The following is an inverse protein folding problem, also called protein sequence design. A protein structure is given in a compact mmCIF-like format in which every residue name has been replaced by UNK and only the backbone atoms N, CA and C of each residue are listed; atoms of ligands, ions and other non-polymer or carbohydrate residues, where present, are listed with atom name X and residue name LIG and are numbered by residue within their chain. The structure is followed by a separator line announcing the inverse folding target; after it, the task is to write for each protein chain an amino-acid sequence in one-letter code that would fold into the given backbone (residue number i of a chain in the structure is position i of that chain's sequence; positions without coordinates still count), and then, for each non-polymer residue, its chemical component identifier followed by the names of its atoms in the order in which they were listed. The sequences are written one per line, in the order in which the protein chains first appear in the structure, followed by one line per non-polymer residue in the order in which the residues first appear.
data_IF_505225489207
#
_entry.id   IF_505225489207
#
_cell.length_a   1.000
_cell.length_b   1.000
_cell.length_c   1.000
_cell.angle_alpha   90.00
_cell.angle_beta   90.00
_cell.angle_gamma   90.00
#
_symmetry.space_group_name_H-M   'P 1'
#
loop_
_entity.id
_entity.type
_entity.pdbx_description
1 polymer ?
#
# COMPACT_ATOMS: atom_id res chain seq x y z
N UNK A 1 34.15 7.37 -9.68
CA UNK A 1 32.72 7.00 -9.39
C UNK A 1 32.21 6.54 -7.86
N UNK A 2 31.60 7.00 -7.21
CA UNK A 2 31.13 6.63 -5.93
C UNK A 2 31.12 4.54 -5.92
N UNK A 3 31.34 3.96 -5.21
CA UNK A 3 31.27 2.56 -5.14
C UNK A 3 29.54 2.64 -5.23
N UNK A 4 28.33 3.55 -5.17
CA UNK A 4 27.06 3.78 -4.94
C UNK A 4 26.16 3.43 -6.46
N UNK A 5 27.35 4.66 -7.22
CA UNK A 5 26.73 4.98 -8.63
C UNK A 5 27.11 3.96 -9.82
N UNK A 6 27.66 2.66 -9.61
CA UNK A 6 28.43 1.88 -10.24
C UNK A 6 27.17 0.81 -10.96
N UNK A 7 27.11 0.69 -11.80
CA UNK A 7 25.60 0.13 -12.28
C UNK A 7 26.46 -1.32 -12.29
N UNK A 8 25.40 -2.13 -11.36
CA UNK A 8 25.54 -3.44 -11.00
C UNK A 8 24.58 -4.32 -12.32
N UNK A 9 26.04 -4.89 -12.82
CA UNK A 9 25.34 -5.87 -13.78
C UNK A 9 24.58 -7.38 -13.44
N UNK A 10 23.78 -7.48 -13.84
CA UNK A 10 23.16 -8.96 -13.48
C UNK A 10 23.52 -10.20 -15.09
N UNK A 11 23.60 -10.85 -14.67
CA UNK A 11 23.85 -12.10 -15.98
C UNK A 11 23.04 -11.76 -17.06
N UNK A 12 21.06 -11.68 -16.87
CA UNK A 12 20.26 -11.27 -17.83
C UNK A 12 20.96 -10.39 -18.68
N UNK A 13 21.63 -9.28 -18.39
CA UNK A 13 21.71 -7.76 -19.05
C UNK A 13 23.18 -7.82 -19.88
N UNK A 14 23.93 -9.31 -20.01
CA UNK A 14 25.18 -9.42 -20.10
C UNK A 14 24.84 -10.45 -21.40
N UNK A 15 25.19 -10.01 -22.82
CA UNK A 15 25.27 -10.53 -24.09
C UNK A 15 25.74 -11.91 -24.14
N UNK A 16 24.72 -13.09 -24.35
CA UNK A 16 24.93 -14.56 -24.15
C UNK A 16 26.28 -14.73 -24.83
N UNK A 17 27.15 -14.17 -25.69
CA UNK A 17 28.45 -14.69 -25.63
C UNK A 17 29.32 -14.29 -24.80
N UNK A 18 28.83 -13.76 -24.08
CA UNK A 18 30.36 -12.59 -22.96
C UNK A 18 29.91 -13.34 -21.37
N UNK A 19 28.62 -13.90 -21.08
CA UNK A 19 28.41 -14.55 -19.84
C UNK A 19 29.00 -15.54 -19.06
N UNK A 20 29.26 -16.62 -20.18
CA UNK A 20 30.17 -18.50 -19.90
C UNK A 20 31.67 -17.18 -19.61
N UNK A 21 32.47 -16.34 -20.07
CA UNK A 21 33.39 -15.65 -19.60
C UNK A 21 33.62 -14.45 -18.47
N UNK A 22 32.38 -13.26 -18.13
CA UNK A 22 31.99 -12.50 -17.21
C UNK A 22 31.30 -12.90 -15.94
N UNK A 23 30.79 -14.30 -15.81
CA UNK A 23 29.70 -15.08 -14.98
C UNK A 23 30.19 -15.93 -14.50
N UNK A 24 30.40 -16.29 -13.27
CA UNK A 24 30.70 -17.15 -12.38
C UNK A 24 29.85 -18.91 -12.82
N UNK A 25 29.94 -19.82 -12.71
CA UNK A 25 29.34 -20.74 -12.87
C UNK A 25 28.28 -20.92 -11.82
N UNK A 26 26.98 -21.37 -12.82
CA UNK A 26 25.77 -21.13 -12.38
C UNK A 26 24.98 -20.41 -11.88
N UNK A 27 25.69 -19.00 -11.87
CA UNK A 27 25.53 -17.35 -11.28
C UNK A 27 24.17 -17.51 -12.24
N UNK A 28 23.86 -18.03 -13.81
CA UNK A 28 22.76 -18.04 -14.73
C UNK A 28 21.64 -18.25 -14.17
N UNK A 29 21.79 -19.89 -13.60
CA UNK A 29 20.55 -20.34 -13.19
C UNK A 29 20.18 -20.10 -11.93
N UNK A 30 20.99 -19.64 -10.90
CA UNK A 30 20.37 -18.94 -10.03
C UNK A 30 19.92 -17.96 -10.14
N UNK A 31 20.28 -16.85 -11.22
CA UNK A 31 19.30 -15.93 -11.20
C UNK A 31 17.90 -15.92 -12.15
N UNK A 32 18.00 -17.09 -12.99
CA UNK A 32 16.99 -17.65 -13.63
C UNK A 32 15.81 -18.25 -12.91
N UNK A 33 16.03 -18.89 -11.68
CA UNK A 33 15.08 -19.76 -10.65
C UNK A 33 14.65 -17.81 -10.19
N UNK A 34 15.21 -16.93 -9.73
CA UNK A 34 14.99 -15.53 -8.68
C UNK A 34 14.02 -15.33 -9.66
N UNK A 35 13.93 -14.66 -11.36
CA UNK A 35 13.33 -14.26 -12.42
C UNK A 35 12.31 -15.00 -12.18
N UNK A 36 12.13 -16.44 -12.01
CA UNK A 36 10.80 -17.09 -12.45
C UNK A 36 10.22 -17.12 -10.87
N UNK A 37 10.57 -17.14 -9.87
CA UNK A 37 9.86 -16.23 -8.74
C UNK A 37 9.52 -15.81 -8.27
N UNK A 38 9.95 -13.93 -8.90
CA UNK A 38 9.36 -13.10 -9.13
C UNK A 38 8.13 -12.79 -10.24
N UNK A 39 8.77 -13.59 -11.41
CA UNK A 39 7.04 -13.67 -12.03
C UNK A 39 6.25 -14.14 -11.41
N UNK A 40 6.07 -15.34 -10.62
CA UNK A 40 4.99 -15.54 -9.76
C UNK A 40 4.38 -14.54 -8.73
N UNK A 41 5.20 -14.32 -7.86
CA UNK A 41 5.22 -13.34 -7.03
C UNK A 41 4.45 -11.82 -7.32
N UNK A 42 5.00 -11.69 -8.75
CA UNK A 42 4.36 -10.42 -9.42
C UNK A 42 3.28 -10.77 -9.50
N UNK A 43 2.91 -11.79 -10.00
CA UNK A 43 1.15 -12.48 -10.86
C UNK A 43 0.23 -12.49 -9.72
N UNK A 44 0.51 -13.23 -7.96
CA UNK A 44 0.15 -13.28 -7.05
C UNK A 44 -0.30 -11.23 -6.76
N UNK A 45 0.71 -10.54 -6.78
CA UNK A 45 0.47 -9.31 -5.84
C UNK A 45 -0.39 -8.60 -7.74
N UNK A 46 -0.26 -8.80 -8.83
CA UNK A 46 -0.98 -8.46 -9.50
C UNK A 46 -2.70 -8.75 -9.12
N UNK A 47 -3.13 -9.94 -9.08
CA UNK A 47 -4.45 -10.59 -8.56
C UNK A 47 -5.30 -9.82 -7.09
N UNK A 48 -4.16 -10.03 -6.55
CA UNK A 48 -5.11 -9.15 -5.98
C UNK A 48 -5.51 -7.46 -5.52
N UNK A 49 -4.27 -6.96 -6.51
CA UNK A 49 -4.76 -5.78 -6.77
C UNK A 49 -5.69 -5.38 -7.52
N UNK A 50 -5.85 -6.04 -8.65
CA UNK A 50 -6.99 -6.08 -9.83
C UNK A 50 -7.83 -6.38 -8.22
N UNK A 51 -7.93 -7.50 -8.14
CA UNK A 51 -9.81 -7.85 -7.16
C UNK A 51 -10.07 -6.74 -6.42
N UNK A 52 -8.87 -5.84 -5.93
CA UNK A 52 -9.12 -4.59 -5.32
C UNK A 52 -9.12 -3.46 -5.40
N UNK A 53 -8.71 -3.43 -7.06
CA UNK A 53 -9.32 -2.13 -7.74
C UNK A 53 -10.73 -2.20 -8.18
N UNK A 54 -11.11 -3.63 -8.41
CA UNK A 54 -12.81 -3.96 -8.71
C UNK A 54 -13.36 -4.13 -7.47
N UNK A 55 -13.14 -4.41 -6.07
CA UNK A 55 -14.05 -4.39 -5.20
C UNK A 55 -14.19 -2.89 -4.99
N UNK A 56 -13.12 -1.65 -4.89
CA UNK A 56 -13.27 -0.76 -4.68
C UNK A 56 -13.96 0.32 -5.72
N UNK A 57 -14.00 0.07 -7.22
CA UNK A 57 -15.26 0.36 -8.28
C UNK A 57 -16.61 0.03 -7.71
N UNK A 58 -16.66 -1.39 -7.45
CA UNK A 58 -18.18 -1.54 -6.55
C UNK A 58 -18.44 -1.06 -6.03
N UNK A 59 -17.84 -0.92 -4.72
CA UNK A 59 -18.14 -0.33 -3.69
C UNK A 59 -18.49 1.32 -4.00
N UNK A 60 -17.44 1.93 -4.93
CA UNK A 60 -18.05 3.52 -5.27
C UNK A 60 -19.11 3.73 -5.76
N UNK A 61 -19.37 2.66 -6.95
CA UNK A 61 -20.87 2.43 -7.83
C UNK A 61 -22.07 2.45 -6.42
N UNK A 62 -21.74 1.90 -5.41
CA UNK A 62 -22.99 1.46 -4.97
C UNK A 62 -23.45 2.59 -3.75
N UNK A 63 -21.90 3.00 -2.81
CA UNK A 63 -21.81 3.73 -1.89
C UNK A 63 -21.33 5.23 -1.80
N UNK A 64 -21.05 5.91 -3.34
CA UNK A 64 -20.60 7.02 -3.35
C UNK A 64 -21.68 8.12 -3.52
N UNK A 65 -22.23 8.82 -2.68
CA UNK A 65 -23.11 10.23 -3.23
C UNK A 65 -22.54 11.01 -3.20
N UNK A 66 -22.15 12.03 -3.83
CA UNK A 66 -21.63 13.96 -3.77
C UNK A 66 -20.42 13.36 -4.49
N UNK A 67 -20.16 14.92 -4.40
CA UNK A 67 -18.51 15.41 -5.30
C UNK A 67 -17.52 15.01 -4.52
N UNK A 68 -17.47 15.44 -3.33
CA UNK A 68 -16.53 14.87 -2.02
C UNK A 68 -15.57 13.72 -2.23
N UNK A 69 -16.79 12.75 -2.24
CA UNK A 69 -16.86 11.50 -1.72
C UNK A 69 -16.23 10.65 -3.32
N UNK A 70 -16.77 11.24 -4.10
CA UNK A 70 -16.66 10.70 -5.50
C UNK A 70 -14.76 11.41 -6.01
N UNK A 71 -14.32 12.26 -6.06
CA UNK A 71 -12.83 12.47 -6.18
C UNK A 71 -12.05 11.74 -5.10
N UNK A 72 -12.41 11.44 -3.33
CA UNK A 72 -11.72 10.83 -2.70
C UNK A 72 -11.55 9.15 -3.36
N UNK A 73 -12.71 8.68 -3.79
CA UNK A 73 -12.71 7.13 -4.20
C UNK A 73 -11.95 7.08 -5.62
N UNK A 74 -12.10 8.51 -6.33
CA UNK A 74 -11.07 8.15 -7.70
C UNK A 74 -9.71 8.53 -7.15
N UNK A 75 -9.29 9.14 -6.98
CA UNK A 75 -7.97 9.21 -6.21
C UNK A 75 -7.38 8.28 -5.51
N UNK A 76 -8.35 7.75 -4.74
CA UNK A 76 -7.60 5.93 -4.23
C UNK A 76 -8.02 5.04 -5.64
N UNK A 77 -8.58 4.50 -6.39
CA UNK A 77 -8.79 3.57 -7.56
C UNK A 77 -7.62 4.19 -8.26
N UNK A 78 -7.38 5.34 -8.69
CA UNK A 78 -6.20 5.67 -9.58
C UNK A 78 -4.62 5.49 -8.56
N UNK A 79 -4.24 5.20 -7.16
CA UNK A 79 -3.69 5.17 -6.45
C UNK A 79 -3.68 3.53 -6.51
N UNK A 80 -4.26 2.61 -6.57
CA UNK A 80 -4.69 1.62 -6.66
C UNK A 80 -3.89 1.11 -8.21
N UNK A 81 -4.34 1.72 -9.06
CA UNK A 81 -4.23 1.60 -10.67
C UNK A 81 -2.82 1.62 -11.25
N UNK A 82 -1.96 2.65 -10.29
CA UNK A 82 -1.05 3.15 -10.90
C UNK A 82 0.55 2.37 -10.05
N UNK A 83 -0.09 1.06 -9.00
CA UNK A 83 0.30 0.15 -7.94
C UNK A 83 0.35 -1.35 -9.44
N UNK A 84 -0.78 -1.60 -9.51
CA UNK A 84 -1.26 -2.05 -10.68
C UNK A 84 0.14 -2.11 -12.16
N UNK A 85 0.12 -0.98 -12.99
CA UNK A 85 0.77 -0.81 -13.32
C UNK A 85 3.04 -0.85 -13.35
N UNK A 86 2.66 -0.40 -12.03
CA UNK A 86 3.97 -0.47 -11.73
C UNK A 86 4.66 -2.16 -11.36
N UNK A 87 3.86 -3.04 -11.07
CA UNK A 87 3.68 -4.39 -10.90
C UNK A 87 3.56 -5.45 -12.08
N UNK A 88 2.91 -4.76 -13.01
CA UNK A 88 2.79 -5.29 -14.17
C UNK A 88 4.22 -5.03 -14.93
N UNK A 89 5.12 -3.82 -14.53
CA UNK A 89 6.41 -3.61 -15.27
C UNK A 89 7.49 -4.83 -14.43
N UNK A 90 7.20 -5.06 -12.88
CA UNK A 90 7.80 -5.74 -12.51
C UNK A 90 7.87 -6.77 -13.24
N UNK A 91 6.74 -7.57 -13.95
CA UNK A 91 6.47 -9.22 -14.40
C UNK A 91 6.88 -8.89 -15.49
N UNK A 92 6.75 -8.11 -16.60
CA UNK A 92 7.43 -7.86 -17.89
C UNK A 92 8.70 -7.89 -17.76
N UNK A 93 9.52 -7.10 -16.73
CA UNK A 93 10.83 -6.74 -16.68
C UNK A 93 11.54 -8.70 -16.12
N UNK A 94 10.65 -9.09 -15.59
CA UNK A 94 11.11 -10.00 -14.67
C UNK A 94 11.19 -11.74 -16.20
N UNK A 95 10.47 -11.54 -16.73
CA UNK A 95 9.98 -12.35 -18.10
C UNK A 95 10.81 -12.13 -18.77
N UNK A 96 11.03 -11.05 -19.13
CA UNK A 96 12.49 -10.39 -20.40
C UNK A 96 13.62 -11.38 -20.16
N UNK A 97 14.31 -11.06 -18.47
CA UNK A 97 15.31 -11.33 -18.18
C UNK A 97 15.25 -12.82 -18.16
N UNK A 98 14.06 -13.48 -17.31
CA UNK A 98 14.54 -15.15 -17.55
C UNK A 98 14.32 -15.67 -19.40
N UNK A 99 13.48 -15.08 -20.01
CA UNK A 99 13.85 -15.19 -21.65
C UNK A 99 15.56 -14.96 -21.97
N UNK A 100 15.66 -14.17 -21.75
CA UNK A 100 17.43 -13.65 -21.68
C UNK A 100 18.36 -14.81 -21.55
N UNK A 101 17.90 -15.84 -20.48
CA UNK A 101 18.86 -16.59 -19.51
C UNK A 101 18.53 -17.75 -19.92
N UNK A 102 17.40 -18.31 -20.40
CA UNK A 102 16.67 -19.91 -20.43
C UNK A 102 16.19 -20.14 -21.58
N UNK A 103 16.18 -18.88 -22.68
CA UNK A 103 15.35 -19.44 -23.96
C UNK A 103 13.75 -19.05 -23.65
N UNK A 104 12.99 -19.02 -24.91
CA UNK A 104 11.73 -18.93 -24.61
C UNK A 104 10.93 -19.84 -24.09
N UNK A 105 11.69 -21.36 -24.35
CA UNK A 105 10.82 -22.32 -24.08
C UNK A 105 10.22 -22.44 -22.34
N UNK A 106 11.75 -21.62 -21.45
CA UNK A 106 10.92 -21.59 -19.85
C UNK A 106 10.17 -20.68 -19.82
N UNK A 107 9.61 -20.39 -20.94
CA UNK A 107 8.88 -18.51 -20.36
C UNK A 107 7.80 -19.30 -21.06
N UNK A 108 7.70 -20.68 -21.29
CA UNK A 108 6.11 -20.74 -21.86
C UNK A 108 5.05 -20.95 -20.46
N UNK A 109 5.37 -21.12 -19.17
CA UNK A 109 4.36 -20.87 -18.52
C UNK A 109 4.27 -19.53 -17.48
N UNK A 110 4.92 -18.63 -18.42
CA UNK A 110 4.98 -17.12 -18.21
C UNK A 110 4.30 -16.52 -19.65
N UNK A 111 2.86 -16.07 -19.52
CA UNK A 111 2.32 -15.71 -21.31
C UNK A 111 2.66 -14.25 -21.32
N UNK A 112 2.66 -13.69 -22.34
CA UNK A 112 2.81 -12.29 -22.38
C UNK A 112 1.64 -11.48 -21.35
N UNK A 113 2.13 -10.68 -20.39
CA UNK A 113 1.14 -9.79 -20.60
C UNK A 113 1.14 -8.57 -21.16
N UNK A 114 -0.46 -8.75 -21.89
CA UNK A 114 -0.63 -7.52 -22.58
C UNK A 114 -1.52 -5.97 -21.39
N UNK A 115 -1.53 -4.74 -21.48
CA UNK A 115 -2.47 -3.84 -21.02
C UNK A 115 -3.58 -4.25 -21.33
N UNK A 116 -4.12 -4.64 -22.04
CA UNK A 116 -5.85 -5.31 -21.82
C UNK A 116 -5.75 -6.43 -21.24
N UNK A 117 -5.01 -7.09 -20.56
CA UNK A 117 -5.05 -8.38 -19.39
C UNK A 117 -4.76 -7.15 -17.82
N UNK A 118 -4.92 -6.53 -18.05
CA UNK A 118 -4.56 -5.41 -17.04
C UNK A 118 -6.46 -4.81 -16.39
N UNK A 119 -7.20 -5.11 -17.55
CA UNK A 119 -8.42 -4.54 -17.30
C UNK A 119 -9.59 -5.73 -16.48
N UNK A 120 -9.55 -5.15 -15.08
CA UNK A 120 -11.06 -5.96 -14.70
C UNK A 120 -12.26 -5.67 -15.19
N UNK A 121 -12.71 -5.42 -16.03
CA UNK A 121 -14.21 -5.47 -17.13
C UNK A 121 -14.76 -6.26 -16.58
N UNK A 122 -15.01 -6.62 -14.96
CA UNK A 122 -16.42 -7.11 -14.37
C UNK A 122 -17.15 -6.90 -14.45
N UNK A 123 -17.91 -6.87 -15.76
CA UNK A 123 -19.29 -6.48 -15.74
C UNK A 123 -20.15 -7.01 -14.28
N UNK A 124 -20.48 -6.64 -13.65
CA UNK A 124 -21.20 -7.05 -12.34
C UNK A 124 -22.73 -7.50 -13.30
N UNK A 125 -22.90 -8.78 -12.72
CA UNK A 125 -24.14 -9.17 -13.36
C UNK A 125 -25.75 -8.18 -13.08
N UNK A 126 -25.41 -7.37 -11.45
CA UNK A 126 -26.58 -6.37 -11.17
C UNK A 126 -26.65 -5.59 -12.36
N UNK A 127 -25.47 -4.96 -13.57
CA UNK A 127 -25.53 -3.86 -14.32
C UNK A 127 -27.20 -4.77 -15.97
N UNK A 128 -26.73 -6.10 -15.82
CA UNK A 128 -27.68 -6.70 -16.51
C UNK A 128 -29.45 -6.71 -16.20
N UNK A 129 -29.10 -7.54 -14.78
CA UNK A 129 -30.12 -6.65 -14.07
C UNK A 129 -31.21 -5.64 -13.98
N UNK A 130 -30.72 -4.88 -13.71
CA UNK A 130 -30.57 -3.09 -13.63
C UNK A 130 -31.34 -3.09 -15.72
N UNK A 131 -29.91 -3.15 -15.95
CA UNK A 131 -31.25 -3.00 -17.66
C UNK A 131 -31.83 -4.06 -17.98
N UNK A 132 -31.80 -5.18 -17.62
CA UNK A 132 -33.40 -5.95 -17.73
C UNK A 132 -34.65 -5.05 -17.08
N UNK A 133 -34.64 -4.52 -16.07
CA UNK A 133 -35.40 -3.82 -15.48
C UNK A 133 -35.94 -2.49 -16.15
N UNK A 134 -34.77 -1.99 -17.02
CA UNK A 134 -34.94 -0.28 -17.66
C UNK A 134 -35.98 -0.79 -18.95
N UNK A 135 -35.30 -2.02 -19.78
CA UNK A 135 -35.86 -2.52 -21.13
C UNK A 135 -37.26 -2.89 -20.77
N UNK A 136 -38.00 -3.59 -19.44
CA UNK A 136 -39.35 -3.84 -19.58
C UNK A 136 -40.31 -2.19 -19.38
N UNK A 137 -39.71 -1.46 -18.87
CA UNK A 137 -40.54 -0.06 -19.06
C UNK A 137 -40.17 0.98 -19.50
N UNK A 138 -39.82 0.25 -21.16
CA UNK A 138 -40.48 1.03 -22.72
C UNK A 138 -39.79 1.79 -23.20
N UNK A 139 -38.64 2.24 -22.34
CA UNK A 139 -37.84 3.31 -22.34
C UNK A 139 -36.75 2.86 -23.39
N UNK A 140 -37.60 2.85 -24.86
CA UNK A 140 -36.59 3.04 -26.08
C UNK A 140 -35.25 4.16 -26.47
N UNK A 141 -34.70 4.45 -25.97
CA UNK A 141 -33.39 5.29 -26.06
C UNK A 141 -31.92 4.26 -26.15
N UNK A 142 -31.77 4.03 -27.37
CA UNK A 142 -30.38 3.53 -27.98
C UNK A 142 -29.35 4.44 -27.09
N UNK A 143 -28.86 4.03 -26.15
CA UNK A 143 -27.35 4.86 -25.38
C UNK A 143 -26.85 4.90 -26.92
N UNK A 144 -26.00 5.73 -27.10
CA UNK A 144 -25.25 5.85 -28.36
C UNK A 144 -23.86 5.13 -27.90
N UNK A 145 -23.86 4.43 -27.05
CA UNK A 145 -22.65 3.76 -26.59
C UNK A 145 -23.28 2.53 -25.61
N UNK A 146 -23.50 1.53 -26.94
CA UNK A 146 -23.87 0.01 -26.62
C UNK A 146 -22.28 -1.16 -26.52
N UNK A 147 -22.38 -1.52 -24.92
CA UNK A 147 -20.78 -1.95 -24.86
C UNK A 147 -21.39 -3.28 -25.72
N UNK A 148 -20.43 -3.24 -26.20
CA UNK A 148 -20.59 -4.98 -27.57
C UNK A 148 -20.44 -6.26 -26.57
N UNK A 149 -21.37 -6.67 -26.35
CA UNK A 149 -21.56 -8.38 -25.02
C UNK A 149 -20.25 -9.06 -25.55
N UNK A 150 -18.78 -8.70 -25.71
CA UNK A 150 -17.77 -9.81 -25.07
C UNK A 150 -17.66 -10.70 -24.06
N UNK A 151 -18.51 -11.27 -24.07
CA UNK A 151 -18.05 -12.75 -23.48
C UNK A 151 -16.76 -12.21 -22.77
N UNK A 152 -16.69 -11.65 -21.53
CA UNK A 152 -14.85 -10.92 -21.31
C UNK A 152 -14.17 -12.54 -20.84
N UNK A 153 -13.53 -13.19 -21.66
CA UNK A 153 -13.17 -14.42 -21.40
C UNK A 153 -12.15 -14.29 -20.49
N UNK A 154 -12.39 -14.38 -19.17
CA UNK A 154 -11.41 -13.90 -17.89
C UNK A 154 -10.09 -14.63 -18.61
N UNK A 155 -8.86 -12.72 -18.04
CA UNK A 155 -7.61 -13.04 -18.75
C UNK A 155 -6.93 -13.72 -17.99
N UNK A 156 -6.13 -15.02 -18.76
CA UNK A 156 -5.27 -15.97 -18.59
C UNK A 156 -4.30 -15.79 -16.89
N UNK A 157 -4.42 -14.47 -16.89
CA UNK A 157 -4.05 -14.23 -15.49
C UNK A 157 -4.87 -15.15 -14.23
N UNK A 158 -5.78 -15.29 -14.46
CA UNK A 158 -6.77 -15.95 -13.81
C UNK A 158 -6.95 -17.71 -13.70
N UNK A 159 -6.59 -17.76 -14.98
CA UNK A 159 -6.45 -19.71 -15.84
C UNK A 159 -5.64 -20.03 -15.40
N UNK A 160 -4.20 -19.45 -15.01
CA UNK A 160 -3.22 -20.66 -14.91
C UNK A 160 -2.61 -21.10 -13.35
N UNK A 161 -3.26 -21.90 -13.26
CA UNK A 161 -3.21 -23.29 -12.27
C UNK A 161 -4.12 -23.97 -11.74
N UNK A 162 -5.14 -23.91 -12.35
CA UNK A 162 -6.33 -24.35 -11.83
C UNK A 162 -7.72 -24.52 -12.72
N UNK A 163 -8.80 -25.22 -12.90
CA UNK A 163 -9.51 -24.96 -13.82
C UNK A 163 -10.79 -23.34 -12.89
N UNK A 164 -11.91 -22.46 -13.94
CA UNK A 164 -12.46 -21.54 -12.62
C UNK A 164 -12.58 -21.74 -11.98
N UNK A 165 -13.13 -22.90 -11.01
CA UNK A 165 -13.17 -23.33 -9.60
C UNK A 165 -12.15 -22.87 -8.94
N UNK A 166 -10.88 -23.26 -9.16
CA UNK A 166 -9.57 -22.89 -8.40
C UNK A 166 -9.08 -21.50 -8.10
N UNK A 167 -9.56 -20.57 -9.28
CA UNK A 167 -9.11 -19.27 -9.75
C UNK A 167 -10.23 -18.20 -8.25
N UNK A 168 -11.90 -19.37 -8.80
CA UNK A 168 -12.61 -19.01 -8.00
C UNK A 168 -12.41 -18.91 -5.76
N UNK A 169 -11.52 -20.03 -5.86
CA UNK A 169 -10.84 -20.37 -4.54
C UNK A 169 -10.24 -18.99 -4.34
N UNK A 170 -8.74 -19.27 -4.91
CA UNK A 170 -7.62 -18.06 -4.88
C UNK A 170 -8.17 -16.54 -4.49
N UNK A 171 -9.23 -16.50 -4.95
CA UNK A 171 -10.05 -14.80 -5.39
C UNK A 171 -10.81 -15.04 -3.74
N UNK A 172 -11.19 -15.78 -3.92
CA UNK A 172 -12.14 -15.77 -2.01
C UNK A 172 -10.79 -15.57 -0.86
N UNK A 173 -9.51 -16.25 -1.08
CA UNK A 173 -8.44 -16.21 -0.31
C UNK A 173 -7.76 -15.02 -0.03
N UNK A 174 -7.57 -14.86 -1.30
CA UNK A 174 -6.94 -12.95 -1.46
C UNK A 174 -7.73 -12.12 -0.96
N UNK A 175 -9.25 -11.57 -1.06
CA UNK A 175 -10.03 -11.15 -0.80
C UNK A 175 -10.25 -11.36 0.88
N UNK A 176 -9.71 -12.33 1.35
CA UNK A 176 -10.13 -12.22 2.75
C UNK A 176 -8.86 -11.85 3.30
N UNK A 177 -7.32 -11.85 2.71
CA UNK A 177 -6.04 -11.64 3.33
C UNK A 177 -6.10 -10.28 3.39
N UNK A 178 -6.41 -9.81 2.43
CA UNK A 178 -6.72 -7.88 2.25
C UNK A 178 -7.91 -7.17 3.24
N UNK A 179 -8.84 -7.78 3.17
CA UNK A 179 -9.73 -7.75 4.45
C UNK A 179 -9.43 -7.74 5.98
N UNK A 180 -8.33 -8.96 6.18
CA UNK A 180 -7.93 -9.44 7.25
C UNK A 180 -6.95 -7.99 7.57
N UNK A 181 -5.98 -7.42 6.44
CA UNK A 181 -5.00 -6.34 6.62
C UNK A 181 -5.68 -5.35 6.73
N UNK A 182 -6.44 -4.88 6.10
CA UNK A 182 -7.40 -3.82 6.02
C UNK A 182 -8.50 -3.44 7.55
N UNK A 183 -9.23 -4.63 8.15
CA UNK A 183 -9.46 -4.83 9.34
C UNK A 183 -7.84 -4.27 10.20
N UNK A 184 -6.91 -5.34 10.37
CA UNK A 184 -6.00 -4.81 11.59
C UNK A 184 -5.33 -3.86 11.38
N UNK A 185 -5.21 -3.01 9.66
CA UNK A 185 -4.86 -1.47 10.28
C UNK A 185 -6.44 -0.29 10.42
N UNK A 186 -7.34 -0.53 10.41
CA UNK A 186 -8.40 0.04 11.33
C UNK A 186 -8.56 0.20 12.63
N UNK A 187 -8.05 -1.55 13.39
CA UNK A 187 -8.09 -1.58 14.18
C UNK A 187 -6.60 -1.37 15.40
N UNK A 188 -5.47 -1.44 14.74
CA UNK A 188 -4.41 -0.46 14.57
C UNK A 188 -4.55 1.13 14.86
N UNK A 189 -5.25 1.50 13.84
CA UNK A 189 -5.73 3.09 13.87
C UNK A 189 -6.58 3.41 14.61
N UNK A 190 -7.54 2.63 15.35
CA UNK A 190 -8.21 2.97 16.55
C UNK A 190 -7.54 3.02 17.97
N UNK A 191 -6.92 1.96 17.93
CA UNK A 191 -5.57 1.66 19.31
C UNK A 191 -4.67 3.04 19.33
N UNK A 192 -3.88 3.39 18.27
CA UNK A 192 -3.58 4.68 18.01
C UNK A 192 -4.25 5.80 18.66
N UNK A 193 -5.24 6.37 18.33
CA UNK A 193 -6.08 7.19 18.33
C UNK A 193 -6.38 7.14 20.03
N UNK A 194 -6.67 6.23 20.78
CA UNK A 194 -6.67 5.99 22.34
C UNK A 194 -5.48 5.96 22.61
N UNK A 195 -4.47 5.93 22.40
CA UNK A 195 -2.83 6.01 22.67
C UNK A 195 -2.52 7.65 22.89
N UNK A 196 -2.79 8.02 21.30
CA UNK A 196 -2.61 9.45 21.50
C UNK A 196 -3.14 10.65 22.61
N UNK A 197 -4.35 10.25 23.01
CA UNK A 197 -5.32 10.55 23.72
C UNK A 197 -5.00 10.38 25.31
N UNK A 198 -4.55 8.96 25.20
CA UNK A 198 -3.46 9.30 26.91
C UNK A 198 -2.29 9.38 27.02
N UNK A 199 -1.89 9.72 25.84
CA UNK A 199 -0.37 10.48 25.80
C UNK A 199 -0.66 11.86 26.10
N UNK A 200 -1.25 12.50 25.74
CA UNK A 200 -1.93 14.19 25.58
C UNK A 200 -2.21 14.06 27.39
N UNK A 201 -3.29 13.36 27.88
CA UNK A 201 -3.17 13.11 29.21
C UNK A 201 -1.72 13.38 30.20
N UNK A 202 -0.94 12.34 29.34
CA UNK A 202 0.37 11.86 30.47
C UNK A 202 1.06 12.93 30.17
N UNK A 203 1.64 13.72 29.25
CA UNK A 203 2.00 14.76 28.97
C UNK A 203 1.94 15.89 29.79
N UNK A 204 0.83 16.08 29.73
CA UNK A 204 0.06 17.19 30.97
C UNK A 204 0.65 16.91 32.18
N UNK A 205 0.37 15.68 32.89
CA UNK A 205 0.45 15.34 34.25
C UNK A 205 2.07 15.33 34.58
N UNK A 206 2.80 14.78 33.26
CA UNK A 206 4.63 14.78 33.87
C UNK A 206 4.59 16.37 33.93
N UNK A 207 4.03 17.18 32.69
CA UNK A 207 4.22 18.96 32.91
C UNK A 207 4.42 19.39 34.54
N UNK A 208 3.04 18.47 34.76
CA UNK A 208 2.66 19.66 36.61
C UNK A 208 3.22 18.62 37.43
N UNK A 209 3.81 17.19 36.79
CA UNK A 209 4.78 16.65 38.37
C UNK A 209 5.99 17.20 38.32
N UNK A 210 6.85 17.32 36.99
CA UNK A 210 8.07 18.46 36.84
C UNK A 210 7.79 19.12 37.26
N UNK A 211 7.02 20.15 36.98
CA UNK A 211 6.51 21.59 37.58
C UNK A 211 6.63 21.52 39.31
N UNK A 212 5.99 20.55 40.06
CA UNK A 212 6.30 19.66 41.22
C UNK A 212 7.53 19.86 42.05
N UNK A 213 8.51 18.67 40.94
CA UNK A 213 9.75 18.45 41.32
C UNK A 213 10.75 20.20 40.77
N UNK A 214 10.41 21.14 39.77
CA UNK A 214 11.03 22.40 40.31
C UNK A 214 10.65 22.98 41.63
N UNK A 215 9.25 22.74 42.24
CA UNK A 215 9.17 23.61 43.06
C UNK A 215 10.04 23.27 44.23
N UNK A 216 10.20 21.69 44.30
CA UNK A 216 10.56 21.13 45.75
C UNK A 216 12.36 21.59 45.45
N UNK A 217 12.94 21.80 44.54
CA UNK A 217 14.51 22.09 44.18
C UNK A 217 14.67 23.25 44.95
N UNK A 218 13.80 24.47 45.03
CA UNK A 218 13.65 25.64 45.79
C UNK A 218 14.66 25.41 47.12
N UNK A 219 15.68 26.11 46.98
CA UNK A 219 16.22 26.06 48.62
C UNK A 219 17.22 24.54 49.05
N UNK A 220 16.74 23.90 48.18
CA UNK A 220 17.38 22.03 48.42
C UNK A 220 18.82 22.33 48.28
N UNK A 221 19.43 22.99 47.97
CA UNK A 221 20.75 23.27 48.36
C UNK A 221 21.45 24.19 49.20
N UNK A 222 22.46 23.38 50.65
CA UNK A 222 22.42 24.30 51.61
C UNK A 222 23.61 24.37 51.44
N UNK A 223 24.30 25.87 52.24
CA UNK A 223 25.54 26.17 52.01
C UNK A 223 26.09 27.02 51.00
N UNK A 224 25.08 27.64 50.19
CA UNK A 224 25.42 28.48 49.03
C UNK A 224 25.45 29.76 49.49
N UNK A 225 26.25 30.86 48.49
CA UNK A 225 26.19 32.09 48.85
C UNK A 225 24.56 32.92 48.59
N UNK A 226 24.22 34.18 49.26
CA UNK A 226 23.10 34.64 49.27
C UNK A 226 22.36 34.91 48.11
N UNK A 227 23.46 35.52 46.94
CA UNK A 227 23.56 35.76 45.42
C UNK A 227 23.26 34.91 44.91
N UNK A 228 23.87 33.34 45.21
CA UNK A 228 23.78 32.45 43.96
C UNK A 228 22.12 31.41 44.82
N UNK A 229 22.06 31.21 46.12
CA UNK A 229 20.67 31.02 46.59
C UNK A 229 19.75 31.29 45.93
N UNK A 230 19.54 33.10 45.42
CA UNK A 230 17.96 33.96 44.98
C UNK A 230 18.81 33.62 43.66
N UNK A 231 19.65 33.24 42.45
CA UNK A 231 19.94 32.98 41.56
C UNK A 231 19.03 31.46 40.68
N UNK A 232 19.00 30.55 41.78
CA UNK A 232 18.52 29.29 42.23
C UNK A 232 17.58 29.03 42.34
N UNK A 233 16.94 30.11 43.04
CA UNK A 233 15.32 30.42 42.92
C UNK A 233 14.89 30.79 42.50
N UNK A 234 15.35 31.78 41.44
CA UNK A 234 14.91 32.61 40.60
C UNK A 234 14.78 31.77 38.97
N UNK A 235 15.66 30.64 39.05
CA UNK A 235 15.58 29.95 38.11
C UNK A 235 14.54 28.22 37.91
N UNK A 236 14.42 27.91 39.58
CA UNK A 236 13.63 27.04 39.83
C UNK A 236 12.26 27.23 39.31
N UNK A 237 11.77 28.91 39.46
CA UNK A 237 10.75 29.68 39.05
C UNK A 237 10.84 29.82 38.01
N UNK A 238 11.40 29.91 37.91
CA UNK A 238 11.11 30.54 35.42
C UNK A 238 10.69 28.69 35.00
N UNK A 239 11.77 27.80 35.50
CA UNK A 239 10.96 26.19 34.75
C UNK A 239 9.54 26.02 35.40
N UNK A 240 9.52 26.59 36.17
CA UNK A 240 7.49 25.99 36.81
C UNK A 240 7.17 26.79 36.11
N UNK A 241 7.02 28.21 35.95
CA UNK A 241 7.06 29.19 35.00
C UNK A 241 6.94 28.61 33.19
N UNK A 242 7.55 28.05 32.84
CA UNK A 242 7.90 27.36 31.51
C UNK A 242 6.66 26.27 31.67
N UNK A 243 6.68 25.24 32.29
CA UNK A 243 6.60 24.25 31.79
C UNK A 243 4.59 24.14 32.28
N UNK A 244 4.45 25.30 33.07
CA UNK A 244 3.60 25.65 33.27
C UNK A 244 2.42 26.43 31.81
N UNK A 245 2.97 27.31 31.79
CA UNK A 245 2.80 27.66 29.96
C UNK A 245 3.00 26.57 28.96
N UNK A 246 3.58 25.49 28.69
CA UNK A 246 3.58 24.50 27.97
C UNK A 246 2.36 23.90 28.15
N UNK A 247 1.83 23.37 29.40
CA UNK A 247 1.13 22.35 29.92
C UNK A 247 -0.49 23.50 28.97
N UNK A 248 -0.43 24.87 29.66
CA UNK A 248 -1.61 25.45 29.20
C UNK A 248 -1.80 25.82 28.17
N UNK A 249 -1.02 25.52 26.86
CA UNK A 249 -0.84 25.47 25.78
C UNK A 249 -1.44 24.42 24.78
N UNK A 250 -1.07 23.38 25.19
CA UNK A 250 -1.44 22.40 25.59
C UNK A 250 -2.69 21.68 25.92
N UNK A 251 -3.15 21.89 26.73
CA UNK A 251 -4.59 22.10 26.91
C UNK A 251 -6.04 22.72 26.36
N UNK A 252 -5.01 23.94 25.81
CA UNK A 252 -5.93 24.87 24.53
C UNK A 252 -6.33 24.09 23.41
N UNK A 253 -4.87 23.73 23.09
CA UNK A 253 -4.55 22.54 21.87
C UNK A 253 -5.36 21.52 21.85
N UNK A 254 -5.37 20.55 22.44
CA UNK A 254 -6.25 19.60 22.75
C UNK A 254 -7.51 19.08 23.06
#
# INVERSE_FOLDING_TARGET
LKAEEMKLWLPSEILEALRTRACRRGLSDIEAKLRAAQCVDALNVLRSRLHAQTHLITWRNSNSTGQSAATRSATLIGRVGDRIKRVAGKYRRAREALIALKCAAHALHFKVLADADLNTNVEEESDAEARRKLARLGSSKRARNEPTNKKTTLSWIWTVGGGPGEAEAQLHESVRVEWSKAKARRDRWVEEVQLLREEMKRVLRMLRWTQGEWEKRKGQRGSVDPELAAGLKAYARRQVYVHRRVAEAFHISW
#
